data_IF_627013230856
#
_entry.id   IF_627013230856
#
_cell.length_a   1.000
_cell.length_b   1.000
_cell.length_c   1.000
_cell.angle_alpha   90.00
_cell.angle_beta   90.00
_cell.angle_gamma   90.00
#
_symmetry.space_group_name_H-M   'P 1'
#
loop_
_entity.id
_entity.type
_entity.pdbx_description
1 polymer ?
#
# COMPACT_ATOMS: atom_id res chain seq x y z
N UNK A 1 -0.65 -20.18 4.48
CA UNK A 1 0.24 -20.47 3.50
C UNK A 1 -0.15 -19.39 2.37
N UNK A 2 0.42 -18.25 1.78
CA UNK A 2 -0.31 -17.76 0.36
C UNK A 2 0.77 -18.66 -0.55
N UNK A 3 -0.54 -18.82 -2.15
CA UNK A 3 -0.60 -19.08 -3.11
C UNK A 3 -0.53 -18.66 -4.24
N UNK A 4 0.23 -18.49 -5.26
CA UNK A 4 -0.08 -17.48 -6.38
C UNK A 4 -1.04 -17.04 -6.76
N UNK A 5 -1.77 -18.20 -6.63
CA UNK A 5 -3.21 -17.88 -7.50
C UNK A 5 -4.07 -16.90 -6.72
N UNK A 6 -3.73 -16.68 -5.42
CA UNK A 6 -4.50 -15.83 -4.46
C UNK A 6 -4.08 -14.46 -4.69
N UNK A 7 -3.22 -14.27 -5.80
CA UNK A 7 -2.91 -13.14 -6.09
C UNK A 7 -3.90 -11.92 -7.16
N UNK A 8 -4.81 -11.94 -6.88
CA UNK A 8 -5.83 -11.62 -8.02
C UNK A 8 -6.17 -10.50 -8.25
N UNK A 9 -5.87 -9.46 -7.33
CA UNK A 9 -5.60 -7.80 -7.93
C UNK A 9 -4.55 -7.09 -8.13
N UNK A 10 -5.05 -6.34 -9.02
CA UNK A 10 -4.14 -5.36 -9.83
C UNK A 10 -3.87 -4.47 -8.93
N UNK A 11 -2.47 -4.24 -9.03
CA UNK A 11 -2.10 -2.63 -8.25
C UNK A 11 -1.14 -1.98 -8.87
N UNK A 12 -1.35 -1.06 -9.02
CA UNK A 12 -0.08 0.13 -9.32
C UNK A 12 0.57 -0.17 -8.24
N UNK A 13 1.68 -0.05 -8.61
CA UNK A 13 2.88 0.82 -7.46
C UNK A 13 3.63 1.62 -7.98
N UNK A 14 3.57 3.16 -6.44
CA UNK A 14 4.04 3.88 -7.12
C UNK A 14 4.83 4.71 -5.74
N UNK A 15 5.81 5.65 -6.42
CA UNK A 15 7.27 5.79 -5.57
C UNK A 15 7.27 7.46 -5.43
N UNK A 16 7.44 7.63 -4.30
CA UNK A 16 7.42 9.02 -4.04
C UNK A 16 8.68 9.94 -4.89
N UNK A 17 8.15 11.09 -5.48
CA UNK A 17 9.21 11.54 -6.04
C UNK A 17 9.18 13.22 -5.03
N UNK A 18 10.49 13.58 -4.52
CA UNK A 18 10.76 14.59 -3.63
C UNK A 18 11.03 15.70 -5.06
N UNK A 19 11.09 17.02 -4.59
CA UNK A 19 10.94 17.95 -5.68
C UNK A 19 11.18 19.24 -4.59
N UNK A 20 12.42 19.97 -5.03
CA UNK A 20 12.70 20.89 -4.27
C UNK A 20 11.54 22.21 -4.77
N UNK A 21 10.83 23.06 -3.97
CA UNK A 21 9.87 23.97 -4.60
C UNK A 21 10.77 25.27 -5.24
N UNK A 22 11.89 25.68 -5.04
CA UNK A 22 12.80 26.85 -4.84
C UNK A 22 12.30 27.85 -3.64
N UNK A 23 11.60 27.27 -2.38
CA UNK A 23 11.55 28.35 -1.73
C UNK A 23 11.42 28.11 -0.43
N UNK A 24 12.73 26.84 -0.46
CA UNK A 24 12.74 25.82 0.90
C UNK A 24 11.88 25.15 1.06
N UNK A 25 11.14 24.82 0.47
CA UNK A 25 9.97 22.99 0.55
C UNK A 25 10.61 22.39 -0.09
N UNK A 26 9.32 21.46 -0.05
CA UNK A 26 9.39 20.08 -1.16
C UNK A 26 7.94 20.08 -1.14
N UNK A 27 7.90 19.67 -2.69
CA UNK A 27 6.89 19.41 -3.00
C UNK A 27 7.05 17.78 -3.27
N UNK A 28 5.99 16.40 -3.16
CA UNK A 28 5.86 15.55 -3.16
C UNK A 28 4.99 14.56 -4.48
N UNK A 29 5.32 14.11 -4.89
CA UNK A 29 4.25 13.47 -6.10
C UNK A 29 4.35 12.01 -5.89
N UNK A 30 3.88 11.33 -6.81
CA UNK A 30 3.99 9.41 -6.91
C UNK A 30 3.88 9.35 -8.30
N UNK A 31 4.96 8.59 -8.58
CA UNK A 31 5.20 8.40 -10.21
C UNK A 31 5.18 6.77 -9.86
N UNK A 32 4.63 6.73 -11.71
CA UNK A 32 4.00 5.09 -11.45
C UNK A 32 5.23 4.03 -11.58
N UNK A 33 5.12 3.02 -10.69
CA UNK A 33 6.39 2.25 -11.19
C UNK A 33 6.30 0.67 -11.98
N UNK A 34 5.20 0.42 -11.69
CA UNK A 34 4.85 -1.03 -12.46
C UNK A 34 3.40 -1.47 -11.75
N UNK A 35 2.94 -1.91 -12.30
CA UNK A 35 1.70 -3.05 -11.52
C UNK A 35 1.94 -4.17 -11.09
N UNK A 36 1.72 -4.63 -10.31
CA UNK A 36 1.43 -6.02 -9.43
C UNK A 36 0.26 -6.79 -9.27
N UNK A 37 0.40 -8.15 -9.31
CA UNK A 37 -0.72 -8.64 -8.89
C UNK A 37 -0.77 -8.69 -7.10
N UNK A 38 -1.92 -9.01 -6.64
CA UNK A 38 -1.72 -8.84 -5.03
C UNK A 38 -2.84 -9.35 -4.62
N UNK A 39 -2.67 -9.75 -3.76
CA UNK A 39 -3.88 -10.14 -2.75
C UNK A 39 -4.48 -9.26 -1.60
N UNK A 40 -5.31 -8.22 -1.87
CA UNK A 40 -5.76 -7.49 -1.02
C UNK A 40 -6.58 -7.89 -0.05
N UNK A 41 -6.25 -7.82 1.48
CA UNK A 41 -7.73 -8.80 2.77
C UNK A 41 -7.84 -7.56 3.74
N UNK A 42 -9.15 -6.99 3.67
CA UNK A 42 -9.53 -6.10 4.93
C UNK A 42 -9.00 -6.43 6.12
N UNK A 43 -8.45 -5.58 7.01
CA UNK A 43 -8.06 -6.25 8.53
C UNK A 43 -9.56 -5.93 8.77
N UNK A 44 -10.16 -7.20 9.90
CA UNK A 44 -11.14 -5.90 10.75
C UNK A 44 -11.01 -5.07 11.74
N UNK A 45 -11.23 -3.93 11.26
CA UNK A 45 -11.13 -2.79 12.71
C UNK A 45 -11.87 -3.04 13.30
N UNK A 46 -10.92 -3.24 14.71
CA UNK A 46 -11.79 -3.19 15.47
C UNK A 46 -12.03 -1.55 15.97
N UNK A 47 -13.25 -1.85 16.31
CA UNK A 47 -13.55 0.12 16.15
C UNK A 47 -14.44 0.44 14.59
N UNK A 48 -14.35 -0.18 13.99
CA UNK A 48 -14.90 -0.08 12.14
C UNK A 48 -15.70 1.08 12.56
N UNK A 49 -17.00 1.42 13.77
CA UNK A 49 -17.58 1.99 14.08
C UNK A 49 -16.72 4.09 14.19
N UNK A 50 -15.68 3.70 14.69
CA UNK A 50 -14.95 4.77 15.19
C UNK A 50 -14.78 5.20 13.49
N UNK A 51 -14.10 4.43 12.91
CA UNK A 51 -13.38 4.88 11.59
C UNK A 51 -14.79 5.55 11.07
N UNK A 52 -16.17 5.24 10.94
CA UNK A 52 -17.12 5.69 10.06
C UNK A 52 -17.09 7.27 10.32
N UNK A 53 -16.44 7.97 11.00
CA UNK A 53 -17.19 9.40 11.32
C UNK A 53 -15.94 10.34 11.17
N UNK A 54 -15.02 9.66 11.20
CA UNK A 54 -13.96 10.83 10.90
C UNK A 54 -13.00 10.89 10.12
N UNK A 55 -12.99 11.25 8.34
CA UNK A 55 -11.85 10.68 7.90
C UNK A 55 -11.48 9.19 8.18
N UNK A 56 -12.28 8.46 7.72
CA UNK A 56 -12.32 6.71 8.03
C UNK A 56 -10.69 6.38 7.40
N UNK A 57 -9.93 5.35 8.33
CA UNK A 57 -8.94 4.70 7.96
C UNK A 57 -9.19 3.10 7.69
N UNK A 58 -9.31 3.00 7.08
CA UNK A 58 -8.89 1.54 6.97
C UNK A 58 -7.99 0.45 6.58
N UNK A 59 -7.60 -0.39 7.35
CA UNK A 59 -6.25 -0.80 7.30
C UNK A 59 -6.06 -2.43 6.77
N UNK A 60 -5.53 -2.75 5.58
CA UNK A 60 -5.78 -4.04 4.75
C UNK A 60 -4.20 -4.21 4.94
N UNK A 61 -4.48 -5.64 4.12
CA UNK A 61 -2.98 -6.72 4.67
C UNK A 61 -2.78 -6.93 2.99
N UNK A 62 -1.43 -6.40 2.54
CA UNK A 62 -1.35 -6.88 1.14
C UNK A 62 -0.47 -7.30 0.84
N UNK A 63 -0.80 -8.89 -0.04
CA UNK A 63 0.70 -9.67 0.00
C UNK A 63 0.78 -9.55 -1.50
N UNK A 64 2.06 -9.33 -1.70
CA UNK A 64 2.70 -9.24 -3.38
C UNK A 64 3.54 -10.29 -3.33
N UNK A 65 4.50 -10.73 -4.42
CA UNK A 65 5.44 -11.46 -4.46
C UNK A 65 6.67 -10.56 -3.80
N UNK A 66 7.66 -11.49 -3.59
CA UNK A 66 8.92 -10.29 -3.19
C UNK A 66 9.79 -10.00 -4.10
N UNK A 67 10.04 -8.60 -3.65
CA UNK A 67 11.09 -7.25 -4.76
C UNK A 67 11.83 -6.47 -3.66
N UNK A 68 12.69 -5.69 -4.09
CA UNK A 68 13.53 -5.10 -3.33
C UNK A 68 12.96 -3.89 -3.07
N UNK A 69 12.41 -3.84 -3.62
CA UNK A 69 11.89 -2.06 -4.41
C UNK A 69 10.60 -1.56 -3.36
N UNK A 70 10.34 -2.31 -2.82
CA UNK A 70 9.32 -1.65 -2.37
C UNK A 70 9.02 -1.06 -0.46
N UNK A 71 8.90 -0.17 -0.22
CA UNK A 71 9.78 0.40 0.96
C UNK A 71 8.07 1.23 1.62
N UNK A 72 7.93 1.47 2.90
CA UNK A 72 7.28 2.33 3.15
C UNK A 72 6.72 3.59 3.25
N UNK A 73 7.66 4.23 2.42
CA UNK A 73 7.04 5.49 1.36
C UNK A 73 6.86 5.51 0.49
N UNK A 74 6.24 3.81 -0.66
CA UNK A 74 5.41 3.80 -1.49
C UNK A 74 4.09 3.54 -1.41
N UNK A 75 2.91 3.68 -2.44
CA UNK A 75 1.91 3.45 -2.29
C UNK A 75 1.53 2.54 -3.41
N UNK A 76 0.14 2.03 -3.27
CA UNK A 76 -0.61 1.32 -4.36
C UNK A 76 -1.56 2.23 -4.64
N UNK A 77 -2.25 1.97 -5.83
CA UNK A 77 -3.19 2.80 -6.66
C UNK A 77 -4.37 1.70 -7.31
N UNK A 78 -5.13 1.70 -6.85
CA UNK A 78 -6.24 0.59 -7.09
C UNK A 78 -7.59 1.51 -7.81
N UNK A 79 -7.68 2.02 -9.22
CA UNK A 79 -8.73 3.29 -9.72
C UNK A 79 -8.61 3.82 -8.72
N UNK A 80 -9.49 4.44 -8.06
CA UNK A 80 -9.72 5.78 -7.03
C UNK A 80 -8.90 5.54 -5.61
N UNK A 81 -8.61 3.84 -5.21
CA UNK A 81 -8.43 3.80 -4.24
C UNK A 81 -6.85 3.93 -4.19
N UNK A 82 -6.25 4.39 -2.90
CA UNK A 82 -5.14 4.61 -2.99
C UNK A 82 -4.91 4.51 -1.24
N UNK A 83 -3.89 3.50 -1.26
CA UNK A 83 -3.24 2.30 -0.10
C UNK A 83 -1.48 2.63 0.15
N UNK A 84 -1.83 3.43 1.18
CA UNK A 84 -0.86 3.88 2.01
C UNK A 84 0.39 3.08 2.58
N UNK A 85 1.68 2.83 2.00
CA UNK A 85 2.16 1.51 2.87
C UNK A 85 2.98 2.20 4.11
N UNK A 86 2.74 1.19 5.48
CA UNK A 86 2.48 1.42 6.63
C UNK A 86 3.85 0.74 6.94
N UNK A 87 3.96 -1.00 6.48
CA UNK A 87 4.98 -1.58 7.28
C UNK A 87 5.54 -2.23 6.30
N UNK A 88 6.23 -3.03 5.87
CA UNK A 88 6.80 -3.88 4.65
C UNK A 88 7.68 -5.52 5.53
N UNK A 89 7.43 -6.40 5.32
CA UNK A 89 7.89 -7.44 6.13
C UNK A 89 7.86 -8.88 5.05
N UNK A 90 9.19 -9.56 4.64
CA UNK A 90 9.04 -10.95 3.95
C UNK A 90 8.28 -12.08 4.60
N UNK A 91 7.21 -12.69 4.27
CA UNK A 91 6.94 -13.85 4.28
C UNK A 91 7.85 -14.54 4.87
N UNK A 92 7.69 -15.76 5.64
CA UNK A 92 8.76 -16.90 6.24
C UNK A 92 9.46 -17.70 5.33
N UNK A 93 8.57 -17.72 4.09
CA UNK A 93 9.71 -18.65 2.55
C UNK A 93 10.07 -17.67 2.36
N UNK A 94 9.79 -16.37 2.24
CA UNK A 94 10.63 -15.13 1.59
C UNK A 94 9.88 -14.98 -0.03
N UNK A 95 9.01 -15.45 -0.37
CA UNK A 95 8.77 -15.79 -1.58
C UNK A 95 7.59 -14.32 -1.96
N UNK A 96 7.24 -14.15 -0.80
CA UNK A 96 5.88 -12.85 -0.73
C UNK A 96 6.46 -11.83 0.53
N UNK A 97 5.92 -10.94 -0.03
CA UNK A 97 6.25 -9.45 0.90
C UNK A 97 4.76 -9.23 1.81
N UNK A 98 4.45 -9.03 2.79
CA UNK A 98 3.68 -8.77 3.57
C UNK A 98 3.24 -7.49 3.79
N UNK A 99 2.55 -6.64 3.58
CA UNK A 99 2.45 -5.65 3.63
C UNK A 99 1.23 -4.93 3.89
N UNK A 100 1.46 -4.29 5.42
CA UNK A 100 0.42 -3.51 5.93
C UNK A 100 0.09 -2.13 5.56
N UNK A 101 -0.72 -1.88 4.92
CA UNK A 101 -1.47 -0.75 4.15
C UNK A 101 -2.34 -0.06 5.02
N UNK A 102 -2.96 1.46 4.87
CA UNK A 102 -4.19 1.86 4.96
C UNK A 102 -4.63 2.91 4.05
N UNK A 103 -5.91 2.69 3.64
CA UNK A 103 -6.77 3.29 3.33
C UNK A 103 -7.56 4.65 3.98
N UNK A 104 -7.13 5.97 3.19
CA UNK A 104 -8.00 6.98 4.34
C UNK A 104 -8.57 7.56 3.52
N UNK A 105 -9.81 7.30 3.51
CA UNK A 105 -11.52 8.22 2.83
C UNK A 105 -11.61 9.92 3.51
N UNK A 106 -11.14 10.53 2.90
CA UNK A 106 -11.26 11.74 3.08
C UNK A 106 -12.41 12.74 2.83
#
# INVERSE_FOLDING_TARGET
MTEPGELNRRLALEAPVETDDGAGGVTRRYDFVTKLWAQVVPRSAVGGTVADRLGAVVRYRVIVRARPDITNKHRFQDGTHIYSIIAVRPTADRRFLEIEAEERDD
#
